data_IF_645680553953
#
_entry.id   IF_645680553953
#
_cell.length_a   1.000
_cell.length_b   1.000
_cell.length_c   1.000
_cell.angle_alpha   90.00
_cell.angle_beta   90.00
_cell.angle_gamma   90.00
#
_symmetry.space_group_name_H-M   'P 1'
#
loop_
_entity.id
_entity.type
_entity.pdbx_description
1 polymer ?
#
# COMPACT_ATOMS: atom_id res chain seq x y z
N UNK A 1 -8.32 5.81 10.37
CA UNK A 1 -8.57 4.66 10.33
C UNK A 1 -10.01 3.51 9.32
N UNK A 2 -9.91 2.69 9.03
CA UNK A 2 -11.34 2.10 8.40
C UNK A 2 -11.79 1.12 9.18
N UNK A 3 -13.00 1.28 9.62
CA UNK A 3 -14.02 0.82 10.62
C UNK A 3 -14.55 -0.27 10.17
N UNK A 4 -14.62 -0.67 8.66
CA UNK A 4 -14.42 -2.09 8.09
C UNK A 4 -13.01 -2.86 8.18
N UNK A 5 -12.14 -2.29 8.03
CA UNK A 5 -10.98 -3.28 8.41
C UNK A 5 -10.69 -3.50 9.77
N UNK A 6 -11.26 -2.39 10.79
CA UNK A 6 -11.00 -2.61 12.21
C UNK A 6 -12.08 -4.22 12.20
N UNK A 7 -13.53 -3.70 11.79
CA UNK A 7 -14.70 -4.95 11.92
C UNK A 7 -13.78 -6.43 11.78
N UNK A 8 -13.27 -6.11 10.52
CA UNK A 8 -12.83 -7.69 9.99
C UNK A 8 -11.41 -8.48 11.37
N UNK A 9 -11.31 -7.40 12.12
CA UNK A 9 -9.97 -8.10 13.17
C UNK A 9 -8.65 -7.78 12.55
N UNK A 10 -8.70 -7.05 11.81
CA UNK A 10 -7.36 -6.71 11.08
C UNK A 10 -6.51 -5.74 12.50
N UNK A 11 -4.76 -5.92 12.84
CA UNK A 11 -4.71 -5.43 13.51
C UNK A 11 -4.55 -3.64 13.28
N UNK A 12 -4.50 -2.61 14.37
CA UNK A 12 -4.57 -1.10 13.99
C UNK A 12 -3.85 -0.51 13.12
N UNK A 13 -2.27 -1.35 13.70
CA UNK A 13 -1.05 -1.38 12.95
C UNK A 13 -0.69 -1.22 11.77
N UNK A 14 -1.54 -2.46 10.70
CA UNK A 14 -2.15 -2.94 9.44
C UNK A 14 -3.01 -1.77 8.77
N UNK A 15 -3.87 -1.30 9.33
CA UNK A 15 -4.84 -0.52 8.97
C UNK A 15 -4.54 0.72 8.65
N UNK A 16 -3.39 1.19 9.24
CA UNK A 16 -3.02 2.83 8.65
C UNK A 16 -2.45 2.89 7.59
N UNK A 17 -2.04 1.44 6.90
CA UNK A 17 -1.19 1.47 5.85
C UNK A 17 -2.30 0.94 4.92
N UNK A 18 -3.50 1.19 5.13
CA UNK A 18 -4.01 0.33 3.82
C UNK A 18 -4.29 1.13 2.45
N UNK A 19 -3.95 0.45 1.57
CA UNK A 19 -4.23 1.66 0.44
C UNK A 19 -5.52 1.22 -0.60
N UNK A 20 -6.27 1.46 -1.01
CA UNK A 20 -7.26 1.36 -1.80
C UNK A 20 -7.41 1.83 -3.41
N UNK A 21 -7.42 0.98 -4.53
CA UNK A 21 -7.77 1.48 -5.62
C UNK A 21 -9.05 0.43 -6.56
N UNK A 22 -9.70 1.40 -6.66
CA UNK A 22 -10.59 0.99 -7.79
C UNK A 22 -10.90 1.71 -9.02
N UNK A 23 -10.44 0.45 -9.88
CA UNK A 23 -10.89 1.24 -11.44
C UNK A 23 -11.63 0.94 -12.50
N UNK A 24 -12.14 2.34 -12.99
CA UNK A 24 -13.32 2.62 -13.81
C UNK A 24 -13.26 2.08 -15.23
N UNK A 25 -14.09 2.33 -15.92
CA UNK A 25 -14.16 1.84 -17.61
C UNK A 25 -13.13 2.71 -18.54
N UNK A 26 -12.31 4.04 -17.91
CA UNK A 26 -11.72 4.71 -18.82
C UNK A 26 -10.19 4.46 -18.71
N UNK A 27 -9.99 3.29 -17.65
CA UNK A 27 -8.57 3.05 -16.97
C UNK A 27 -7.85 1.85 -18.43
N UNK A 28 -6.68 2.36 -18.83
CA UNK A 28 -5.90 1.15 -19.42
C UNK A 28 -5.24 0.42 -18.83
N UNK A 29 -3.94 0.13 -19.69
CA UNK A 29 -3.48 -0.78 -18.81
C UNK A 29 -1.86 -0.28 -18.52
N UNK A 30 -1.88 0.75 -19.36
CA UNK A 30 -0.73 1.83 -19.20
C UNK A 30 -0.84 2.55 -17.73
N UNK A 31 -2.50 2.70 -17.55
CA UNK A 31 -2.50 3.46 -16.38
C UNK A 31 -2.03 2.16 -14.81
N UNK A 32 -2.18 0.88 -15.46
CA UNK A 32 -2.08 0.15 -13.92
C UNK A 32 -0.49 -0.28 -14.20
N UNK A 33 -0.10 -0.40 -15.41
CA UNK A 33 1.43 -0.24 -15.37
C UNK A 33 1.89 0.89 -14.46
N UNK A 34 1.72 2.10 -14.84
CA UNK A 34 2.53 2.81 -14.42
C UNK A 34 2.19 3.33 -12.97
N UNK A 35 1.03 2.98 -12.53
CA UNK A 35 0.63 2.86 -10.74
C UNK A 35 1.14 2.21 -10.10
N UNK A 36 1.70 0.26 -10.66
CA UNK A 36 2.16 -0.41 -9.96
C UNK A 36 3.48 0.25 -9.57
N UNK A 37 4.57 0.36 -10.31
CA UNK A 37 5.60 0.85 -10.23
C UNK A 37 5.91 1.83 -9.69
N UNK A 38 5.04 3.46 -9.59
CA UNK A 38 4.85 4.47 -8.94
C UNK A 38 4.72 3.80 -7.34
N UNK A 39 3.85 2.83 -7.00
CA UNK A 39 3.96 2.12 -5.29
C UNK A 39 4.67 1.35 -4.95
N UNK A 40 5.62 0.89 -6.53
CA UNK A 40 6.18 -0.04 -5.25
C UNK A 40 7.80 0.97 -5.21
N UNK A 41 7.78 1.80 -6.06
CA UNK A 41 9.19 2.80 -5.31
C UNK A 41 8.44 3.88 -4.44
N UNK A 42 7.72 4.04 -4.09
CA UNK A 42 6.98 5.11 -3.19
C UNK A 42 6.78 4.15 -1.67
N UNK A 43 6.62 2.78 -1.67
CA UNK A 43 6.43 2.10 -1.03
C UNK A 43 7.70 1.57 -0.13
N UNK A 44 8.97 1.26 -0.77
CA UNK A 44 10.25 1.31 -0.73
C UNK A 44 10.93 2.22 0.03
N UNK A 45 10.56 3.67 -0.56
CA UNK A 45 10.78 5.05 -0.31
C UNK A 45 10.91 5.25 1.10
N UNK A 46 9.58 4.72 1.42
CA UNK A 46 8.84 5.06 3.31
C UNK A 46 9.27 4.04 3.70
N UNK A 47 9.09 2.49 3.82
CA UNK A 47 9.72 1.02 4.14
C UNK A 47 11.46 1.31 4.99
N UNK A 48 12.09 2.16 3.94
CA UNK A 48 13.69 2.46 4.12
C UNK A 48 13.62 3.23 5.62
N UNK A 49 12.63 4.62 5.36
CA UNK A 49 12.89 5.86 6.46
C UNK A 49 11.73 5.47 7.58
N UNK A 50 11.21 4.82 7.77
CA UNK A 50 10.43 4.01 8.78
C UNK A 50 11.21 3.29 9.51
N UNK A 51 11.57 3.92 11.20
CA UNK A 51 11.68 3.15 12.12
C UNK A 51 10.70 2.13 12.54
N UNK A 52 9.70 1.55 12.08
CA UNK A 52 8.34 0.47 12.49
C UNK A 52 8.91 -0.27 10.81
N UNK A 53 9.30 -0.44 10.37
CA UNK A 53 9.36 -1.32 8.74
C UNK A 53 10.40 -2.30 9.63
N UNK A 54 9.91 -3.89 9.36
CA UNK A 54 10.40 -4.97 9.83
C UNK A 54 11.12 -4.89 8.74
N UNK A 55 12.69 -5.70 9.18
CA UNK A 55 14.48 -5.29 8.33
C UNK A 55 13.87 -6.57 6.68
N UNK A 56 13.03 -7.57 7.14
CA UNK A 56 12.80 -8.44 6.35
C UNK A 56 11.93 -7.74 5.08
N UNK A 57 10.96 -6.93 4.77
CA UNK A 57 10.21 -5.72 4.05
C UNK A 57 11.21 -4.86 3.46
N UNK A 58 11.94 -4.66 3.79
CA UNK A 58 13.16 -3.30 3.33
C UNK A 58 13.84 -3.77 2.38
N UNK A 59 13.71 -5.30 2.20
CA UNK A 59 14.52 -5.71 0.66
C UNK A 59 13.57 -5.89 -0.70
N UNK A 60 12.39 -5.14 -0.47
CA UNK A 60 10.81 -5.95 -1.40
C UNK A 60 10.33 -3.98 -1.42
#
# INVERSE_FOLDING_TARGET
PSHVLTACGIPHEVVHGSLRLTLGEMNTQEDVDFVIDAVKDIVQKLRNMSPLTPDELRKY
#
